data_IF_569195227404
#
_entry.id   IF_569195227404
#
_cell.length_a   1.000
_cell.length_b   1.000
_cell.length_c   1.000
_cell.angle_alpha   90.00
_cell.angle_beta   90.00
_cell.angle_gamma   90.00
#
_symmetry.space_group_name_H-M   'P 1'
#
loop_
_entity.id
_entity.type
_entity.pdbx_description
1 polymer ?
#
# COMPACT_ATOMS: atom_id res chain seq x y z
N UNK A 1 1.97 -5.16 -9.19
CA UNK A 1 2.10 -6.59 -8.54
C UNK A 1 1.15 -7.84 -8.84
N UNK A 2 1.49 -8.82 -9.39
CA UNK A 2 0.56 -9.89 -10.10
C UNK A 2 -0.25 -10.41 -8.90
N UNK A 3 -1.26 -10.76 -9.58
CA UNK A 3 -2.34 -11.58 -9.02
C UNK A 3 -1.92 -12.38 -8.31
N UNK A 4 -1.95 -12.68 -7.11
CA UNK A 4 -1.24 -14.35 -6.37
C UNK A 4 0.08 -13.97 -5.87
N UNK A 5 0.62 -13.01 -5.81
CA UNK A 5 1.73 -12.80 -5.46
C UNK A 5 1.43 -12.48 -3.43
N UNK A 6 1.85 -12.93 -3.16
CA UNK A 6 2.48 -13.67 -1.59
C UNK A 6 3.17 -12.50 -1.01
N UNK A 7 2.78 -11.56 0.42
CA UNK A 7 3.85 -10.69 1.14
C UNK A 7 3.30 -10.75 2.61
N UNK A 8 4.57 -10.42 3.10
CA UNK A 8 4.55 -10.24 4.31
C UNK A 8 4.73 -8.65 5.17
N UNK A 9 4.00 -8.56 5.50
CA UNK A 9 3.57 -7.02 6.13
C UNK A 9 3.33 -6.95 7.50
N UNK A 10 3.77 -6.02 7.95
CA UNK A 10 3.80 -5.14 9.14
C UNK A 10 2.79 -4.19 9.85
N UNK A 11 1.95 -4.12 10.62
CA UNK A 11 0.97 -3.64 10.29
C UNK A 11 1.28 -1.87 11.47
N UNK A 12 1.34 -1.19 10.62
CA UNK A 12 1.68 0.18 11.09
C UNK A 12 0.34 0.78 11.78
N UNK A 13 1.05 1.39 13.39
CA UNK A 13 0.59 2.45 13.72
C UNK A 13 0.90 4.04 13.45
N UNK A 14 -0.10 4.63 13.74
CA UNK A 14 -0.30 5.84 12.60
C UNK A 14 0.91 7.33 12.89
N UNK A 15 1.49 6.87 14.05
CA UNK A 15 3.00 7.83 14.44
C UNK A 15 4.09 6.99 13.68
N UNK A 16 3.81 5.94 13.12
CA UNK A 16 4.84 5.18 11.98
C UNK A 16 4.33 5.37 10.83
N UNK A 17 3.42 6.07 10.47
CA UNK A 17 3.33 6.15 8.61
C UNK A 17 4.55 7.04 7.89
N UNK A 18 5.50 7.94 8.61
CA UNK A 18 6.01 8.54 7.74
C UNK A 18 6.95 7.71 7.30
N UNK A 19 7.01 6.32 7.69
CA UNK A 19 8.06 5.08 7.51
C UNK A 19 7.56 4.32 6.07
N UNK A 20 6.69 4.44 5.54
CA UNK A 20 5.66 4.35 4.09
C UNK A 20 6.53 4.82 2.71
N UNK A 21 6.68 5.94 2.85
CA UNK A 21 7.19 7.05 1.99
C UNK A 21 8.35 6.54 0.46
N UNK A 22 7.73 5.44 -0.73
CA UNK A 22 8.40 4.96 -1.42
C UNK A 22 8.23 3.38 -1.01
N UNK A 23 7.62 2.90 -0.42
CA UNK A 23 7.50 1.56 -0.19
C UNK A 23 5.87 1.39 -0.82
N UNK A 24 5.85 0.25 -0.84
CA UNK A 24 4.47 -1.22 -1.03
C UNK A 24 3.61 -1.08 0.58
N UNK A 25 2.60 -0.57 0.40
CA UNK A 25 1.70 -0.98 1.71
C UNK A 25 0.12 -1.84 1.00
N UNK A 26 -0.44 -2.49 2.44
CA UNK A 26 -1.68 -2.68 1.56
C UNK A 26 -2.75 -1.68 2.96
N UNK A 27 -3.55 -1.19 2.51
CA UNK A 27 -4.47 -0.48 3.32
C UNK A 27 -5.86 -1.16 3.60
N UNK A 28 -5.87 -0.89 4.73
CA UNK A 28 -8.30 -1.35 4.45
C UNK A 28 -8.85 -0.11 5.03
N UNK A 29 -9.77 -0.07 3.65
CA UNK A 29 -10.75 0.87 3.16
C UNK A 29 -12.28 0.30 3.30
N UNK A 30 -12.96 0.36 4.54
CA UNK A 30 -14.41 0.36 4.30
C UNK A 30 -14.22 -1.52 5.20
N UNK A 31 -14.82 -2.37 3.73
CA UNK A 31 -14.63 -3.62 3.67
C UNK A 31 -13.70 -4.24 3.24
N UNK A 32 -13.12 -3.35 2.29
CA UNK A 32 -11.94 -4.33 0.97
C UNK A 32 -10.76 -3.96 1.70
N UNK A 33 -9.63 -4.40 0.83
CA UNK A 33 -8.15 -4.63 1.18
C UNK A 33 -7.86 -4.13 -0.28
N UNK A 34 -6.88 -2.75 0.00
CA UNK A 34 -6.08 -2.38 -1.55
C UNK A 34 -4.02 -2.47 -1.06
N UNK A 35 -3.16 -2.91 -1.85
CA UNK A 35 -2.63 -2.62 -2.22
C UNK A 35 -1.66 -1.91 -3.41
N UNK A 36 -0.71 -0.97 -2.87
CA UNK A 36 -0.41 0.36 -3.67
C UNK A 36 1.22 0.29 -3.14
N UNK A 37 1.95 1.01 -4.35
CA UNK A 37 2.74 2.37 -3.63
C UNK A 37 2.95 3.57 -3.31
N UNK A 38 2.89 4.21 -1.84
CA UNK A 38 3.11 5.36 -1.25
C UNK A 38 4.17 6.26 -2.18
N UNK A 39 4.28 6.99 -2.81
CA UNK A 39 5.38 7.84 -3.45
C UNK A 39 5.39 9.71 -2.22
N UNK A 40 6.68 10.02 -2.55
CA UNK A 40 7.49 10.43 -1.48
C UNK A 40 6.72 12.00 -0.95
N UNK A 41 5.63 12.47 -1.95
CA UNK A 41 5.17 13.87 -1.40
C UNK A 41 3.11 13.38 -1.10
N UNK A 42 2.96 12.52 -1.03
CA UNK A 42 1.60 12.01 -0.88
C UNK A 42 0.90 12.04 0.76
N UNK A 43 1.61 11.77 1.45
CA UNK A 43 1.87 12.05 2.94
C UNK A 43 1.40 13.65 3.44
N UNK A 44 1.61 14.36 2.78
CA UNK A 44 1.21 15.40 3.25
C UNK A 44 0.25 16.38 3.40
N UNK A 45 -0.54 16.41 3.98
CA UNK A 45 -1.14 17.62 4.41
C UNK A 45 -2.64 17.29 3.89
N UNK A 46 -3.18 16.72 2.76
CA UNK A 46 -4.67 16.76 2.14
C UNK A 46 -5.43 15.90 2.69
N UNK A 47 -5.54 15.64 3.88
CA UNK A 47 -6.33 14.73 4.17
C UNK A 47 -6.82 13.35 2.98
N UNK A 48 -5.87 12.93 2.06
CA UNK A 48 -5.86 12.13 1.27
C UNK A 48 -4.64 11.44 1.24
N UNK A 49 -4.99 10.01 0.83
CA UNK A 49 -3.99 9.21 0.45
C UNK A 49 -3.47 8.42 -0.72
N UNK A 50 -2.56 8.67 -1.45
CA UNK A 50 -2.51 8.31 -2.73
C UNK A 50 -1.86 6.90 -3.07
N UNK A 51 -2.74 6.07 -3.63
CA UNK A 51 -1.51 4.91 -4.60
C UNK A 51 -1.26 4.50 -5.25
N UNK A 52 -0.33 4.36 -5.87
CA UNK A 52 0.00 3.69 -6.92
C UNK A 52 0.12 2.80 -7.14
N UNK A 53 -0.18 2.11 -8.70
CA UNK A 53 0.39 0.49 -8.76
C UNK A 53 1.66 0.96 -8.36
N UNK A 54 1.96 -0.93 -8.34
CA UNK A 54 3.90 -1.22 -8.34
C UNK A 54 3.83 -1.41 -9.63
N UNK A 55 3.11 -1.66 -10.62
CA UNK A 55 3.78 -1.70 -11.96
C UNK A 55 3.72 -0.61 -12.67
N UNK A 56 5.14 -0.52 -13.74
CA UNK A 56 4.73 0.70 -14.47
C UNK A 56 3.78 1.06 -15.65
N UNK A 57 3.04 0.79 -15.41
CA UNK A 57 1.33 1.54 -15.65
C UNK A 57 1.33 2.96 -15.96
N UNK A 58 0.41 3.56 -16.60
CA UNK A 58 0.48 4.72 -16.64
C UNK A 58 -0.68 5.10 -15.44
N UNK A 59 -2.03 4.40 -15.21
CA UNK A 59 -2.81 4.36 -14.49
C UNK A 59 -2.70 4.89 -13.29
N UNK A 60 -3.59 5.73 -13.10
CA UNK A 60 -4.08 6.76 -12.15
C UNK A 60 -4.11 6.39 -10.54
N UNK A 61 -3.41 7.42 -10.15
CA UNK A 61 -3.22 6.40 -8.61
C UNK A 61 -5.05 6.70 -7.71
N UNK A 62 -4.83 5.53 -6.72
CA UNK A 62 -5.81 5.14 -6.25
C UNK A 62 -6.00 6.64 -5.06
N UNK A 63 -7.18 7.32 -5.18
CA UNK A 63 -7.48 8.21 -3.84
C UNK A 63 -7.84 7.77 -2.34
N UNK A 64 -7.65 7.90 -1.88
CA UNK A 64 -7.85 7.32 -0.58
C UNK A 64 -7.91 8.42 0.58
N UNK A 65 -9.44 8.50 0.71
CA UNK A 65 -9.59 10.01 2.10
C UNK A 65 -9.10 9.22 3.27
N UNK A 66 -8.30 9.78 3.98
CA UNK A 66 -7.21 9.36 5.13
C UNK A 66 -8.19 8.87 6.31
N UNK A 67 -9.23 9.47 6.66
CA UNK A 67 -10.69 9.16 7.40
C UNK A 67 -11.15 7.69 7.25
N UNK A 68 -11.07 7.24 6.40
CA UNK A 68 -11.92 5.89 5.90
C UNK A 68 -10.68 4.48 6.22
N UNK A 69 -9.37 5.08 6.17
CA UNK A 69 -9.01 3.77 6.45
C UNK A 69 -8.26 3.76 7.54
N UNK A 70 -8.92 2.48 8.00
CA UNK A 70 -9.30 1.55 8.87
C UNK A 70 -8.21 0.78 9.80
N UNK A 71 -6.85 0.51 8.66
CA UNK A 71 -5.53 0.31 9.03
C UNK A 71 -4.75 0.23 7.40
N UNK A 72 -3.58 0.01 7.96
CA UNK A 72 -2.50 0.42 7.47
C UNK A 72 -1.24 -0.46 7.98
N UNK A 73 -0.94 -1.36 6.60
CA UNK A 73 0.48 -2.67 6.68
C UNK A 73 1.45 -1.96 5.78
N UNK A 74 2.84 -1.96 6.34
CA UNK A 74 3.91 -1.82 5.21
C UNK A 74 4.61 -3.68 5.00
N UNK A 75 4.81 -3.73 3.48
CA UNK A 75 5.28 -4.74 3.17
C UNK A 75 6.43 -4.77 3.00
N UNK A 76 6.79 -5.56 4.48
CA UNK A 76 8.77 -6.21 3.69
C UNK A 76 9.30 -6.97 3.26
N UNK A 77 8.56 -8.06 2.47
CA UNK A 77 9.12 -9.10 1.99
C UNK A 77 7.73 -9.39 0.97
N UNK A 78 7.97 -9.82 -0.34
CA UNK A 78 7.19 -10.35 -1.38
C UNK A 78 8.55 -11.53 -1.44
N UNK A 79 7.12 -12.30 -1.18
CA UNK A 79 7.17 -14.30 -1.04
C UNK A 79 7.22 -14.32 -2.74
N UNK A 80 7.83 -14.73 -3.33
CA UNK A 80 7.89 -16.14 -4.72
C UNK A 80 7.64 -16.65 -4.70
N UNK A 81 6.65 -17.27 -5.55
CA UNK A 81 5.42 -18.63 -5.45
C UNK A 81 6.63 -19.90 -6.27
N UNK A 82 6.78 -20.65 -5.34
CA UNK A 82 7.69 -21.88 -5.58
C UNK A 82 6.91 -22.47 -6.74
N UNK A 83 6.71 -22.11 -7.85
CA UNK A 83 6.04 -23.34 -8.75
C UNK A 83 6.43 -24.72 -8.57
N UNK A 84 5.47 -25.44 -7.92
CA UNK A 84 4.90 -26.86 -8.00
C UNK A 84 4.61 -27.43 -9.54
N UNK A 85 6.27 -28.27 -10.19
CA UNK A 85 6.26 -28.73 -11.11
C UNK A 85 5.44 -30.12 -11.32
#
# INVERSE_FOLDING_TARGET
MPAGTLVIAEKLRRNHWHKIQNRVVVVAVGKRLVAGRVKQNDLREQGVFLLYSDSHTTADPFLLPIASIRGLWLVEEFLERKQIR
#
